data_IF_930257388276
#
_entry.id   IF_930257388276
#
_cell.length_a   1.000
_cell.length_b   1.000
_cell.length_c   1.000
_cell.angle_alpha   90.00
_cell.angle_beta   90.00
_cell.angle_gamma   90.00
#
_symmetry.space_group_name_H-M   'P 1'
#
loop_
_entity.id
_entity.type
_entity.pdbx_description
1 polymer ?
#
# COMPACT_ATOMS: atom_id res chain seq x y z
N UNK A 1 -32.03 14.56 -11.59
CA UNK A 1 -32.69 14.32 -12.59
C UNK A 1 -32.63 15.50 -13.42
N UNK A 2 -32.00 15.68 -14.83
CA UNK A 2 -32.38 16.99 -15.48
C UNK A 2 -30.83 17.79 -15.25
N UNK A 3 -31.11 19.13 -14.48
CA UNK A 3 -30.13 19.60 -14.40
C UNK A 3 -29.92 19.51 -13.31
N UNK A 4 -29.40 18.82 -12.25
CA UNK A 4 -28.56 18.35 -11.07
C UNK A 4 -28.01 16.87 -11.21
N UNK A 5 -26.89 17.24 -10.85
CA UNK A 5 -25.91 16.15 -10.34
C UNK A 5 -25.51 16.14 -9.11
N UNK A 6 -25.67 15.12 -8.29
CA UNK A 6 -25.28 15.03 -6.93
C UNK A 6 -24.16 14.15 -6.94
N UNK A 7 -22.97 14.13 -6.46
CA UNK A 7 -21.51 13.85 -6.62
C UNK A 7 -21.16 13.24 -4.51
N UNK A 8 -20.91 12.41 -4.44
CA UNK A 8 -20.48 11.41 -3.31
C UNK A 8 -18.81 11.25 -3.36
N UNK A 9 -17.94 12.40 -2.93
CA UNK A 9 -16.80 11.82 -2.85
C UNK A 9 -16.77 10.78 -2.50
N UNK A 10 -15.36 9.91 -2.24
CA UNK A 10 -14.80 8.51 -1.79
C UNK A 10 -14.59 9.00 -0.28
N UNK A 11 -13.84 10.19 -0.16
CA UNK A 11 -13.25 10.76 0.87
C UNK A 11 -13.57 11.43 2.05
N UNK A 12 -15.08 11.65 1.98
CA UNK A 12 -16.07 12.49 2.26
C UNK A 12 -17.53 11.33 2.64
N UNK A 13 -17.35 11.17 4.10
CA UNK A 13 -18.77 10.33 4.52
C UNK A 13 -19.86 11.09 5.03
N UNK A 14 -19.51 12.77 5.15
CA UNK A 14 -20.01 13.32 6.13
C UNK A 14 -20.66 14.37 5.27
N UNK A 15 -20.23 14.77 3.72
CA UNK A 15 -20.59 15.57 2.99
C UNK A 15 -21.04 15.57 1.03
N UNK A 16 -21.75 15.50 0.50
CA UNK A 16 -21.88 15.49 -0.66
C UNK A 16 -21.77 16.87 -1.30
N UNK A 17 -21.36 16.66 -3.11
CA UNK A 17 -21.17 17.67 -3.87
C UNK A 17 -22.71 17.74 -4.91
N UNK A 18 -23.39 18.97 -4.57
CA UNK A 18 -24.61 19.23 -5.76
C UNK A 18 -24.53 20.05 -6.06
N UNK A 19 -24.37 19.73 -7.66
CA UNK A 19 -24.52 20.88 -8.85
C UNK A 19 -25.75 20.65 -9.59
N UNK A 20 -26.00 22.37 -9.76
CA UNK A 20 -27.34 23.09 -10.37
C UNK A 20 -26.31 23.25 -11.82
N UNK A 21 -26.83 22.60 -13.40
CA UNK A 21 -26.85 23.09 -14.24
C UNK A 21 -27.58 24.03 -15.14
N UNK A 22 -27.43 24.95 -15.75
CA UNK A 22 -28.09 25.96 -16.64
C UNK A 22 -27.62 25.73 -18.06
N UNK A 23 -28.47 24.83 -18.58
CA UNK A 23 -27.66 24.11 -20.04
C UNK A 23 -26.03 23.63 -19.89
N UNK A 24 -25.34 24.40 -20.55
CA UNK A 24 -24.04 23.72 -20.38
C UNK A 24 -22.90 24.31 -19.16
N UNK A 25 -23.50 25.50 -19.04
CA UNK A 25 -23.20 26.06 -17.53
C UNK A 25 -23.49 25.91 -16.47
N UNK A 26 -22.54 25.75 -15.14
CA UNK A 26 -22.72 25.66 -13.65
C UNK A 26 -23.51 26.62 -13.23
N UNK A 27 -24.74 26.63 -12.71
CA UNK A 27 -25.18 28.13 -12.09
C UNK A 27 -25.11 28.11 -10.72
N UNK A 28 -25.36 26.79 -9.94
CA UNK A 28 -24.63 26.80 -8.62
C UNK A 28 -24.29 25.57 -8.15
N UNK A 29 -23.17 25.42 -7.13
CA UNK A 29 -22.70 24.23 -6.27
C UNK A 29 -23.01 24.60 -5.05
N UNK A 30 -23.30 23.57 -4.22
CA UNK A 30 -23.57 23.57 -2.58
C UNK A 30 -23.46 21.95 -2.21
N UNK A 31 -22.23 22.11 -0.86
CA UNK A 31 -22.30 20.67 -0.02
C UNK A 31 -24.16 20.59 0.72
N UNK A 32 -23.88 19.26 0.59
CA UNK A 32 -25.43 19.01 1.16
C UNK A 32 -24.81 18.05 2.30
N UNK A 33 -25.50 17.20 3.52
CA UNK A 33 -26.01 15.98 4.04
C UNK A 33 -26.48 14.80 3.13
N UNK A 34 -25.46 14.18 3.04
CA UNK A 34 -26.50 12.33 1.86
C UNK A 34 -27.40 11.93 2.48
N UNK A 35 -27.46 12.12 3.86
CA UNK A 35 -28.69 10.92 4.95
C UNK A 35 -30.07 12.08 4.75
N UNK A 36 -30.03 13.32 5.30
CA UNK A 36 -30.72 14.39 5.40
C UNK A 36 -31.51 14.99 4.01
N UNK A 37 -30.45 15.67 3.26
CA UNK A 37 -30.29 15.84 1.65
C UNK A 37 -30.39 17.38 1.97
N UNK A 38 -30.10 17.62 3.62
CA UNK A 38 -30.26 19.33 3.60
C UNK A 38 -28.43 19.92 3.06
N UNK A 39 -29.13 21.00 2.57
CA UNK A 39 -27.55 21.76 2.28
C UNK A 39 -27.11 22.70 3.16
N UNK A 40 -26.08 22.36 3.36
CA UNK A 40 -25.35 23.31 4.20
C UNK A 40 -24.11 24.56 3.71
N UNK A 41 -24.24 24.94 2.41
CA UNK A 41 -22.57 25.46 2.67
C UNK A 41 -22.93 25.74 0.87
N UNK A 42 -22.92 26.69 0.16
CA UNK A 42 -22.86 27.10 -0.68
C UNK A 42 -21.26 27.56 -1.42
N UNK A 43 -20.71 27.11 -2.54
CA UNK A 43 -19.55 26.97 -2.40
C UNK A 43 -18.95 27.59 -4.56
N UNK A 44 -18.57 28.24 -4.67
CA UNK A 44 -17.96 28.90 -5.83
C UNK A 44 -17.10 27.65 -6.23
N UNK A 45 -16.06 26.59 -6.10
CA UNK A 45 -14.99 25.82 -6.23
C UNK A 45 -14.94 24.78 -5.37
N UNK A 46 -15.01 23.71 -6.12
CA UNK A 46 -14.66 22.25 -4.95
C UNK A 46 -13.35 21.44 -6.15
N UNK A 47 -12.74 20.75 -5.54
CA UNK A 47 -11.35 20.34 -5.70
C UNK A 47 -12.37 18.42 -5.88
N UNK A 48 -12.11 17.98 -6.42
CA UNK A 48 -13.19 16.53 -7.14
C UNK A 48 -11.64 15.64 -6.91
N UNK A 49 -11.67 14.79 -6.29
CA UNK A 49 -10.01 13.55 -6.27
C UNK A 49 -10.76 12.75 -6.68
N UNK A 50 -9.95 11.72 -7.66
CA UNK A 50 -10.47 10.46 -7.99
C UNK A 50 -10.44 9.63 -7.41
N UNK A 51 -11.99 8.78 -7.13
CA UNK A 51 -12.16 7.51 -6.00
C UNK A 51 -10.97 6.12 -6.13
N UNK A 52 -10.21 6.38 -6.91
CA UNK A 52 -9.34 5.11 -7.36
C UNK A 52 -8.33 5.33 -7.73
N UNK A 53 -6.89 5.02 -7.38
CA UNK A 53 -5.64 5.39 -7.95
C UNK A 53 -5.41 5.47 -9.03
N UNK A 54 -6.02 4.60 -10.31
CA UNK A 54 -5.56 4.37 -11.63
C UNK A 54 -6.79 4.93 -12.55
N UNK A 55 -6.69 6.25 -12.65
CA UNK A 55 -7.56 6.83 -13.37
C UNK A 55 -7.28 6.97 -14.99
N UNK A 56 -7.43 6.07 -15.92
CA UNK A 56 -6.75 6.22 -17.34
C UNK A 56 -7.55 7.33 -18.45
N UNK A 57 -7.31 8.34 -19.57
CA UNK A 57 -8.02 8.51 -19.86
C UNK A 57 -8.71 7.51 -21.08
N UNK A 58 -9.49 7.19 -21.85
CA UNK A 58 -10.26 6.21 -22.24
C UNK A 58 -9.39 5.67 -23.64
N UNK A 59 -8.81 6.96 -24.47
CA UNK A 59 -7.87 7.02 -25.56
C UNK A 59 -6.66 5.82 -24.61
N UNK A 60 -6.04 6.24 -23.92
CA UNK A 60 -5.16 5.44 -23.20
C UNK A 60 -5.24 3.90 -22.79
N UNK A 61 -6.87 4.05 -22.20
CA UNK A 61 -6.91 2.63 -21.71
C UNK A 61 -6.76 2.13 -22.96
N UNK A 62 -7.60 2.30 -24.42
CA UNK A 62 -8.08 1.51 -25.43
C UNK A 62 -6.69 0.83 -25.91
N UNK A 63 -5.48 1.89 -25.79
CA UNK A 63 -4.24 1.71 -26.16
C UNK A 63 -3.02 0.45 -25.40
N UNK A 64 -3.58 0.99 -24.00
CA UNK A 64 -3.00 -0.15 -23.37
C UNK A 64 -3.45 -1.74 -23.17
N UNK A 65 -5.48 -1.82 -23.47
CA UNK A 65 -5.69 -2.34 -23.65
C UNK A 65 -4.53 -3.40 -25.28
N UNK A 66 -4.72 -2.77 -26.18
CA UNK A 66 -4.38 -3.21 -27.48
C UNK A 66 -2.77 -4.09 -26.96
N UNK A 67 -2.08 -3.10 -26.58
CA UNK A 67 -0.25 -3.63 -25.72
C UNK A 67 -0.53 -4.22 -25.05
N UNK A 68 -1.33 -5.05 -23.66
CA UNK A 68 -1.43 -6.37 -22.95
C UNK A 68 -2.29 -7.39 -24.35
N UNK A 69 -2.53 -7.47 -25.00
CA UNK A 69 -3.06 -8.24 -25.69
C UNK A 69 -2.21 -8.77 -26.62
N UNK A 70 -0.89 -7.78 -27.12
CA UNK A 70 0.13 -8.38 -28.07
C UNK A 70 1.27 -8.98 -26.99
N UNK A 71 1.23 -8.49 -25.92
CA UNK A 71 2.18 -9.01 -24.48
C UNK A 71 1.76 -10.31 -24.47
N UNK A 72 0.25 -10.08 -24.39
CA UNK A 72 -0.32 -11.94 -23.95
C UNK A 72 -0.16 -12.92 -24.91
N UNK A 73 -0.46 -12.53 -26.74
CA UNK A 73 0.49 -13.58 -27.46
C UNK A 73 1.09 -13.68 -27.60
N UNK A 74 2.29 -12.77 -27.19
CA UNK A 74 3.45 -13.30 -27.60
C UNK A 74 4.04 -14.77 -26.07
N UNK A 75 3.57 -13.67 -25.28
CA UNK A 75 3.87 -15.26 -23.74
C UNK A 75 3.37 -16.44 -23.74
N UNK A 76 1.82 -16.30 -24.85
CA UNK A 76 1.25 -17.68 -24.83
C UNK A 76 1.73 -18.53 -25.59
N UNK A 77 2.40 -18.01 -27.31
CA UNK A 77 3.55 -18.76 -27.46
C UNK A 77 4.68 -19.12 -27.19
N UNK A 78 5.35 -18.52 -26.13
CA UNK A 78 6.52 -19.24 -25.25
C UNK A 78 5.96 -19.95 -24.54
N UNK A 79 4.74 -20.31 -23.40
CA UNK A 79 4.45 -21.20 -22.66
C UNK A 79 4.05 -22.09 -23.59
N UNK A 80 3.59 -22.20 -25.00
CA UNK A 80 3.08 -22.85 -25.66
C UNK A 80 4.03 -24.21 -26.15
N UNK A 81 5.11 -23.53 -26.25
CA UNK A 81 6.92 -23.88 -27.04
C UNK A 81 7.47 -24.89 -25.43
N UNK A 82 7.31 -23.89 -24.70
CA UNK A 82 7.95 -24.85 -23.51
C UNK A 82 7.14 -25.62 -23.02
N UNK A 83 5.98 -25.75 -23.73
CA UNK A 83 4.78 -27.17 -23.18
C UNK A 83 3.71 -27.29 -21.89
N UNK A 84 4.17 -25.52 -21.73
CA UNK A 84 3.22 -25.26 -20.35
C UNK A 84 1.97 -25.04 -20.75
N UNK A 85 1.21 -26.32 -20.92
CA UNK A 85 -0.22 -25.55 -21.81
C UNK A 85 -1.14 -25.36 -20.25
N UNK A 86 -1.14 -25.77 -19.35
CA UNK A 86 -2.26 -25.35 -18.12
C UNK A 86 -1.93 -23.84 -17.90
N UNK A 87 -0.72 -23.80 -17.92
CA UNK A 87 -0.02 -22.23 -17.68
C UNK A 87 -0.40 -21.05 -19.02
N UNK A 88 -0.51 -21.44 -20.15
CA UNK A 88 -0.90 -20.69 -21.32
C UNK A 88 -2.64 -20.45 -20.99
N UNK A 89 -3.44 -21.52 -20.81
CA UNK A 89 -4.37 -21.37 -20.69
C UNK A 89 -5.04 -20.57 -19.75
N UNK A 90 -4.69 -20.54 -18.44
CA UNK A 90 -4.80 -20.20 -17.25
C UNK A 90 -4.68 -18.31 -17.39
N UNK A 91 -2.92 -18.38 -18.13
CA UNK A 91 -2.94 -16.85 -17.90
C UNK A 91 -3.67 -16.21 -19.09
N UNK A 92 -3.90 -16.75 -20.23
CA UNK A 92 -5.30 -16.69 -21.74
C UNK A 92 -6.45 -16.37 -20.58
N UNK A 93 -7.15 -16.99 -19.98
CA UNK A 93 -8.43 -17.07 -19.57
C UNK A 93 -8.28 -15.62 -18.34
N UNK A 94 -7.23 -15.67 -17.61
CA UNK A 94 -7.13 -14.22 -16.90
C UNK A 94 -7.28 -12.52 -17.47
N UNK A 95 -7.02 -12.97 -17.88
CA UNK A 95 -6.00 -11.56 -19.32
C UNK A 95 -7.08 -11.20 -19.76
N UNK A 96 -7.78 -12.17 -20.70
CA UNK A 96 -8.80 -12.15 -21.22
C UNK A 96 -9.91 -11.35 -20.75
N UNK A 97 -10.33 -11.95 -19.31
CA UNK A 97 -11.24 -11.48 -18.54
C UNK A 97 -11.05 -10.31 -17.96
N UNK A 98 -9.89 -9.99 -17.54
CA UNK A 98 -9.02 -8.45 -16.85
C UNK A 98 -9.42 -7.30 -18.02
N UNK A 99 -9.03 -7.57 -19.18
CA UNK A 99 -9.42 -7.33 -20.10
C UNK A 99 -10.91 -6.64 -20.31
N UNK A 100 -11.86 -7.70 -20.42
CA UNK A 100 -13.15 -7.13 -20.23
C UNK A 100 -13.49 -6.53 -19.50
N UNK A 101 -13.26 -6.54 -18.52
CA UNK A 101 -13.15 -5.83 -17.12
C UNK A 101 -13.06 -4.57 -17.37
N UNK A 102 -11.98 -4.29 -17.95
CA UNK A 102 -11.02 -2.63 -18.09
C UNK A 102 -12.09 -1.81 -18.96
N UNK A 103 -12.40 -2.95 -20.30
CA UNK A 103 -13.32 -2.32 -21.24
C UNK A 103 -14.54 -2.00 -20.69
N UNK A 104 -15.57 -2.79 -20.19
CA UNK A 104 -16.59 -2.31 -19.49
C UNK A 104 -17.04 -1.84 -18.56
N UNK A 105 -15.90 -1.77 -16.98
CA UNK A 105 -15.85 -0.82 -16.25
C UNK A 105 -15.31 -0.24 -15.97
N UNK A 106 -13.70 0.23 -16.71
CA UNK A 106 -13.12 0.50 -16.05
C UNK A 106 -11.97 0.47 -15.40
N UNK A 107 -11.97 -0.86 -14.91
CA UNK A 107 -11.24 -1.33 -13.98
C UNK A 107 -11.52 -2.62 -13.72
N UNK A 108 -10.56 -3.71 -13.28
CA UNK A 108 -10.64 -4.90 -12.69
C UNK A 108 -9.49 -5.20 -11.55
N UNK A 109 -9.88 -6.10 -11.02
CA UNK A 109 -9.02 -6.73 -9.64
C UNK A 109 -7.52 -6.66 -10.10
N UNK A 110 -6.45 -6.44 -9.53
CA UNK A 110 -5.35 -6.18 -9.91
C UNK A 110 -4.85 -5.31 -11.04
N UNK A 111 -5.74 -4.56 -11.15
CA UNK A 111 -5.40 -3.14 -12.12
C UNK A 111 -3.59 -3.29 -12.23
N UNK A 112 -3.04 -3.18 -11.08
CA UNK A 112 -1.38 -2.37 -10.87
C UNK A 112 -0.88 -3.70 -11.75
N UNK A 113 -1.20 -4.69 -11.85
CA UNK A 113 -0.31 -5.69 -12.55
C UNK A 113 -0.01 -5.34 -14.06
N UNK A 114 -0.63 -4.65 -14.56
CA UNK A 114 -0.66 -3.78 -16.00
C UNK A 114 -0.01 -2.53 -15.91
N UNK A 115 -0.09 -1.89 -14.84
CA UNK A 115 0.03 -0.32 -14.54
C UNK A 115 1.47 0.31 -15.64
N UNK A 116 2.33 -0.48 -16.27
CA UNK A 116 3.37 -0.05 -17.00
C UNK A 116 2.58 0.12 -18.88
N UNK A 117 1.38 -0.77 -19.07
CA UNK A 117 0.85 -0.26 -19.82
C UNK A 117 0.01 1.02 -20.30
N UNK A 118 -0.36 0.67 -18.91
CA UNK A 118 -1.80 1.83 -18.37
C UNK A 118 -0.80 3.76 -18.21
N UNK A 119 0.51 3.32 -18.08
CA UNK A 119 1.39 4.52 -17.20
C UNK A 119 1.79 4.86 -18.81
N UNK A 120 1.95 3.95 -19.97
CA UNK A 120 3.17 3.92 -21.48
C UNK A 120 4.40 4.05 -20.89
N UNK A 121 5.06 3.18 -19.72
CA UNK A 121 6.28 3.07 -19.21
C UNK A 121 7.10 2.66 -19.97
N UNK A 122 8.08 2.23 -20.50
CA UNK A 122 9.06 1.14 -21.10
C UNK A 122 9.77 0.06 -20.26
N UNK A 123 9.91 -1.14 -20.73
CA UNK A 123 10.50 -2.44 -20.51
C UNK A 123 11.26 -2.08 -19.01
N UNK A 124 11.05 -2.19 -17.54
CA UNK A 124 12.04 -2.05 -16.51
C UNK A 124 11.74 -0.66 -15.98
N UNK A 125 11.39 0.43 -16.94
CA UNK A 125 11.05 1.54 -16.10
C UNK A 125 10.75 1.79 -14.61
N UNK A 126 11.29 2.32 -13.61
CA UNK A 126 10.57 2.76 -12.44
C UNK A 126 8.96 3.08 -12.36
N UNK A 127 7.76 2.33 -11.68
CA UNK A 127 6.93 3.66 -11.66
C UNK A 127 6.73 4.55 -10.79
N UNK A 128 6.19 5.38 -10.25
CA UNK A 128 6.07 6.79 -9.87
C UNK A 128 5.59 5.92 -8.49
N UNK A 129 6.45 6.75 -7.39
CA UNK A 129 6.26 6.64 -5.99
C UNK A 129 5.98 7.85 -5.46
N UNK A 130 5.76 7.41 -3.75
CA UNK A 130 5.05 8.90 -3.61
C UNK A 130 6.10 10.12 -3.75
N UNK A 131 7.22 9.71 -3.92
CA UNK A 131 8.72 10.53 -3.40
C UNK A 131 9.28 11.39 -4.98
N UNK A 132 8.38 11.31 -6.01
CA UNK A 132 8.08 11.69 -7.03
C UNK A 132 7.19 13.33 -7.17
N UNK A 133 6.37 12.67 -5.81
CA UNK A 133 5.97 14.18 -5.52
C UNK A 133 6.10 15.25 -4.73
N UNK A 134 7.30 14.98 -3.79
CA UNK A 134 7.89 15.83 -3.29
C UNK A 134 9.07 17.09 -4.30
N UNK A 135 8.98 18.35 -3.83
CA UNK A 135 10.11 18.84 -4.17
C UNK A 135 11.77 18.39 -4.58
N UNK A 136 12.36 19.22 -5.30
CA UNK A 136 13.49 17.64 -5.55
C UNK A 136 14.12 18.26 -3.98
N UNK A 137 14.08 19.61 -3.37
CA UNK A 137 14.92 19.71 -1.83
C UNK A 137 14.48 19.61 -0.64
N UNK A 138 13.39 17.98 -0.77
CA UNK A 138 13.09 17.75 0.87
C UNK A 138 14.05 17.06 1.35
N UNK A 139 13.59 17.16 2.61
CA UNK A 139 14.27 16.66 3.67
C UNK A 139 13.52 15.24 4.42
N UNK A 140 14.09 14.31 3.92
CA UNK A 140 13.78 12.46 4.72
C UNK A 140 14.06 12.26 5.55
N UNK A 141 13.34 12.29 7.04
CA UNK A 141 13.32 11.59 7.99
C UNK A 141 12.83 10.09 8.35
N UNK A 142 14.38 9.43 8.27
CA UNK A 142 13.58 8.00 8.60
C UNK A 142 13.67 7.44 9.91
N UNK A 143 13.15 7.12 10.59
CA UNK A 143 12.74 6.83 12.00
C UNK A 143 13.09 5.33 12.42
N UNK A 144 13.95 5.07 12.84
CA UNK A 144 13.98 3.37 13.09
C UNK A 144 15.13 2.73 12.47
N UNK A 145 16.07 3.90 11.63
CA UNK A 145 16.75 3.76 10.07
C UNK A 145 17.26 2.31 10.62
N UNK A 146 17.80 1.77 11.85
CA UNK A 146 18.45 0.74 11.44
C UNK A 146 17.67 -0.31 11.47
N UNK A 147 16.36 -0.36 11.57
CA UNK A 147 15.45 -1.38 10.77
C UNK A 147 14.94 -1.23 9.76
N UNK A 148 14.46 0.05 9.12
CA UNK A 148 13.76 0.67 8.42
C UNK A 148 14.98 0.26 7.18
N UNK A 149 15.70 0.80 6.70
CA UNK A 149 16.80 0.85 5.92
C UNK A 149 16.70 -0.49 5.40
N UNK A 150 17.05 -1.70 6.01
CA UNK A 150 17.47 -2.77 5.71
C UNK A 150 16.15 -3.46 4.85
N UNK A 151 14.87 -3.17 5.49
CA UNK A 151 13.78 -3.56 5.05
C UNK A 151 13.40 -2.39 3.76
N UNK A 152 13.66 -1.34 3.71
CA UNK A 152 13.74 -0.89 1.98
C UNK A 152 14.73 -1.66 1.13
N UNK A 153 15.35 -1.65 1.75
CA UNK A 153 17.12 -2.79 0.63
C UNK A 153 16.09 -3.95 0.21
N UNK A 154 15.49 -4.63 1.34
CA UNK A 154 14.40 -6.00 0.91
C UNK A 154 13.55 -5.85 -0.45
N UNK A 155 12.98 -4.86 -0.04
CA UNK A 155 11.13 -4.67 -0.98
C UNK A 155 11.85 -5.14 -1.93
N UNK A 156 12.45 -4.34 -2.74
CA UNK A 156 12.37 -5.06 -4.36
C UNK A 156 12.74 -6.39 -4.82
N UNK A 157 13.78 -7.14 -4.00
CA UNK A 157 14.03 -8.30 -4.41
C UNK A 157 13.07 -9.68 -3.56
N UNK A 158 12.64 -8.95 -2.98
CA UNK A 158 11.58 -9.94 -2.25
C UNK A 158 10.25 -9.89 -3.36
N UNK A 159 9.43 -8.20 -3.43
CA UNK A 159 8.52 -8.54 -4.22
C UNK A 159 9.08 -9.20 -6.36
N UNK A 160 9.68 -8.87 -6.53
CA UNK A 160 10.48 -9.37 -7.63
C UNK A 160 10.71 -10.99 -7.45
N UNK A 161 11.18 -11.65 -6.40
CA UNK A 161 10.95 -13.04 -6.36
C UNK A 161 9.37 -13.83 -6.21
N UNK A 162 8.99 -13.24 -6.05
CA UNK A 162 7.12 -13.31 -5.44
C UNK A 162 6.64 -13.10 -7.09
N UNK A 163 6.77 -12.35 -7.82
CA UNK A 163 6.12 -11.78 -9.16
C UNK A 163 7.34 -12.95 -10.39
N UNK A 164 8.40 -13.26 -10.51
CA UNK A 164 8.97 -13.96 -10.91
C UNK A 164 8.16 -15.72 -10.97
N UNK A 165 7.95 -15.72 -9.51
CA UNK A 165 6.75 -16.63 -9.59
C UNK A 165 5.77 -17.62 -10.15
N UNK A 166 4.89 -15.98 -10.00
CA UNK A 166 3.73 -15.98 -10.47
C UNK A 166 3.28 -15.72 -12.24
N UNK A 167 4.56 -15.01 -13.11
CA UNK A 167 4.82 -15.40 -14.22
C UNK A 167 5.26 -16.51 -14.51
N UNK A 168 6.47 -16.75 -13.80
CA UNK A 168 6.52 -18.60 -14.45
C UNK A 168 5.59 -19.58 -14.30
N UNK A 169 4.55 -19.64 -13.84
CA UNK A 169 3.18 -20.26 -13.64
C UNK A 169 1.73 -20.17 -14.41
N UNK A 170 2.28 -18.61 -15.39
CA UNK A 170 1.09 -18.36 -15.57
C UNK A 170 -0.04 -17.56 -15.16
N UNK A 171 0.28 -16.93 -14.08
CA UNK A 171 -0.82 -16.18 -12.81
C UNK A 171 -0.41 -14.62 -13.43
N UNK A 172 0.67 -13.86 -13.84
CA UNK A 172 0.38 -12.66 -14.79
C UNK A 172 1.70 -13.11 -15.49
N UNK A 173 1.44 -11.35 -16.29
CA UNK A 173 2.20 -11.24 -17.57
C UNK A 173 3.69 -10.65 -17.02
N UNK A 174 4.75 -10.74 -18.17
CA UNK A 174 5.76 -10.24 -17.58
C UNK A 174 6.21 -8.97 -17.19
N UNK A 175 4.61 -8.13 -18.14
CA UNK A 175 4.64 -7.06 -17.69
C UNK A 175 4.35 -5.93 -15.89
N UNK A 176 4.21 -7.23 -15.19
CA UNK A 176 3.39 -6.98 -13.98
C UNK A 176 4.78 -7.05 -13.23
N UNK A 177 6.32 -7.45 -13.53
CA UNK A 177 7.04 -7.16 -13.20
C UNK A 177 7.94 -5.73 -12.84
N UNK A 178 7.48 -4.95 -13.67
CA UNK A 178 7.88 -3.11 -13.68
C UNK A 178 6.75 -2.41 -12.70
N UNK A 179 5.86 -3.35 -12.08
CA UNK A 179 4.85 -2.86 -11.19
C UNK A 179 5.68 -3.11 -9.48
N UNK A 180 6.84 -2.29 -9.47
CA UNK A 180 7.68 -2.68 -8.34
C UNK A 180 8.21 -1.58 -7.52
N UNK A 181 8.35 -2.18 -6.21
CA UNK A 181 9.05 -1.20 -5.44
C UNK A 181 10.47 -0.11 -6.16
N UNK A 182 10.51 0.64 -5.39
CA UNK A 182 12.25 1.02 -5.78
C UNK A 182 13.28 0.36 -5.88
N UNK A 183 14.18 -0.15 -6.40
CA UNK A 183 15.59 -0.63 -6.44
C UNK A 183 16.18 0.19 -4.51
N UNK A 184 17.39 -0.15 -4.12
CA UNK A 184 18.23 0.36 -3.09
C UNK A 184 18.48 1.72 -3.39
N UNK A 185 19.15 1.70 -4.81
CA UNK A 185 19.79 2.78 -5.35
C UNK A 185 19.22 3.80 -5.85
N UNK A 186 18.02 3.54 -6.68
CA UNK A 186 16.61 4.36 -6.70
C UNK A 186 16.29 5.26 -5.71
N UNK A 187 15.91 4.69 -4.55
CA UNK A 187 15.82 5.23 -3.16
C UNK A 187 16.73 6.54 -2.83
N UNK A 188 18.25 6.03 -2.90
CA UNK A 188 19.06 7.18 -2.44
C UNK A 188 19.38 8.06 -3.61
N UNK A 189 19.37 7.84 -4.60
CA UNK A 189 19.08 9.03 -5.91
C UNK A 189 17.74 10.09 -5.77
N UNK A 190 16.88 9.35 -5.12
CA UNK A 190 15.33 9.84 -4.80
C UNK A 190 15.37 11.08 -3.60
N UNK A 191 16.44 10.41 -2.61
CA UNK A 191 16.41 10.93 -1.14
C UNK A 191 17.67 11.88 -0.87
N UNK A 192 18.03 13.07 -1.80
CA UNK A 192 19.41 13.92 -1.21
C UNK A 192 19.79 14.25 -0.43
N UNK A 193 18.89 14.22 0.72
CA UNK A 193 18.91 14.75 2.03
C UNK A 193 18.35 14.28 3.14
N UNK A 194 19.16 13.20 3.91
CA UNK A 194 18.23 12.18 4.63
C UNK A 194 18.88 12.71 6.05
N UNK A 195 17.65 12.67 6.71
CA UNK A 195 18.05 12.66 8.91
C UNK A 195 17.76 11.35 8.99
N UNK A 196 18.65 10.24 9.87
CA UNK A 196 18.30 9.24 10.08
C UNK A 196 18.34 9.01 11.58
N UNK A 197 17.32 8.25 12.23
CA UNK A 197 17.23 8.72 13.58
C UNK A 197 17.16 7.25 14.03
N UNK A 198 17.70 6.74 15.10
CA UNK A 198 17.99 5.37 16.03
C UNK A 198 18.42 5.41 17.00
N UNK A 199 18.19 4.53 17.89
CA UNK A 199 18.74 4.69 19.40
C UNK A 199 19.94 3.70 19.15
N UNK A 200 19.92 2.56 17.70
CA UNK A 200 21.14 1.81 17.74
C UNK A 200 21.44 1.59 16.35
N UNK A 201 21.98 3.06 15.89
CA UNK A 201 22.03 2.91 14.76
C UNK A 201 23.12 1.73 14.15
N UNK A 202 23.33 1.37 13.04
CA UNK A 202 23.90 0.45 11.99
C UNK A 202 24.81 1.01 11.04
N UNK A 203 25.77 -0.05 10.70
CA UNK A 203 26.51 0.44 9.99
C UNK A 203 26.87 1.77 8.82
N UNK A 204 25.24 1.47 8.20
CA UNK A 204 24.83 2.23 7.10
C UNK A 204 24.87 3.47 7.23
N UNK A 205 24.28 3.67 7.84
CA UNK A 205 23.84 4.98 9.02
C UNK A 205 25.70 5.69 9.05
N UNK A 206 26.30 5.23 9.51
CA UNK A 206 27.20 5.87 10.27
C UNK A 206 28.30 5.90 8.75
N UNK A 207 28.33 4.82 8.29
CA UNK A 207 29.25 5.22 6.87
C UNK A 207 28.52 6.40 6.03
N UNK A 208 26.94 6.84 5.88
CA UNK A 208 26.68 7.56 5.00
C UNK A 208 26.43 9.21 5.92
N UNK A 209 26.44 9.33 7.37
CA UNK A 209 26.99 10.04 8.09
C UNK A 209 28.61 10.56 8.12
N UNK A 210 29.26 10.06 7.66
CA UNK A 210 30.66 10.06 7.79
C UNK A 210 31.44 9.54 9.24
N UNK A 211 30.65 8.95 10.04
CA UNK A 211 31.05 8.50 11.48
C UNK A 211 30.89 10.06 12.61
N UNK A 212 30.01 10.94 11.76
CA UNK A 212 29.35 12.32 12.53
C UNK A 212 28.05 11.67 13.25
N UNK A 213 27.27 11.78 13.96
CA UNK A 213 26.36 11.54 14.90
C UNK A 213 25.98 12.48 15.98
N UNK A 214 24.85 12.59 16.51
CA UNK A 214 24.54 13.87 17.05
C UNK A 214 23.72 12.86 18.41
N UNK A 215 23.90 12.98 19.35
CA UNK A 215 23.36 12.43 20.69
C UNK A 215 22.28 12.73 21.52
N UNK A 216 21.02 12.49 21.52
CA UNK A 216 20.37 13.23 22.58
C UNK A 216 19.24 12.04 23.77
N UNK A 217 20.29 12.48 24.71
CA UNK A 217 20.73 11.30 25.54
C UNK A 217 19.20 11.93 26.84
N UNK A 218 18.68 12.87 26.61
CA UNK A 218 17.66 13.59 27.87
C UNK A 218 16.70 13.45 27.37
N UNK A 219 15.70 12.19 28.44
CA UNK A 219 14.26 12.11 28.02
C UNK A 219 13.95 12.59 29.07
N UNK A 220 13.02 13.86 28.67
CA UNK A 220 12.22 14.63 29.16
C UNK A 220 11.16 14.50 30.07
N UNK A 221 10.14 13.30 29.75
CA UNK A 221 8.96 13.24 30.24
C UNK A 221 8.86 12.71 31.95
N UNK A 222 10.01 12.52 31.81
CA UNK A 222 9.58 11.71 33.73
C UNK A 222 9.81 10.41 33.57
N UNK A 223 9.28 9.96 32.59
CA UNK A 223 8.63 8.37 33.05
C UNK A 223 9.60 7.40 33.22
N UNK A 224 10.16 7.05 33.51
CA UNK A 224 11.22 5.60 34.12
C UNK A 224 10.97 4.65 33.04
N UNK A 225 11.92 4.10 32.52
CA UNK A 225 11.57 2.26 31.52
C UNK A 225 10.70 1.40 32.53
N UNK A 226 10.06 0.90 32.27
CA UNK A 226 9.45 -0.46 32.99
C UNK A 226 10.03 -1.86 32.84
N UNK A 227 9.65 -1.85 34.31
CA UNK A 227 10.63 -3.05 35.24
C UNK A 227 10.06 -4.28 34.41
N UNK A 228 11.65 -5.05 34.07
CA UNK A 228 11.41 -5.42 33.21
C UNK A 228 12.09 -7.21 34.26
N UNK A 229 10.95 -8.46 34.06
CA UNK A 229 11.11 -9.45 34.59
C UNK A 229 11.23 -10.78 33.80
N UNK A 230 12.50 -11.25 33.85
CA UNK A 230 12.37 -12.34 33.02
C UNK A 230 12.15 -13.92 33.83
N UNK A 231 10.77 -14.37 33.14
CA UNK A 231 10.58 -15.69 33.62
C UNK A 231 10.75 -16.85 32.69
N UNK A 232 10.76 -18.24 32.98
CA UNK A 232 10.56 -19.79 32.65
C UNK A 232 9.77 -19.78 31.17
N UNK A 233 9.93 -20.36 30.47
CA UNK A 233 9.16 -20.44 29.46
C UNK A 233 8.62 -21.39 29.67
N UNK A 234 8.78 -22.74 30.78
CA UNK A 234 7.95 -23.95 31.19
C UNK A 234 6.57 -23.01 31.81
N UNK A 235 5.39 -23.93 31.17
CA UNK A 235 4.15 -23.07 32.04
C UNK A 235 3.55 -21.60 31.60
N UNK A 236 4.66 -20.80 30.81
CA UNK A 236 4.35 -19.83 30.71
C UNK A 236 2.92 -19.41 30.42
N UNK A 237 2.35 -20.14 29.69
CA UNK A 237 0.65 -20.03 29.23
C UNK A 237 -0.09 -19.53 30.50
N UNK A 238 0.06 -20.45 31.79
CA UNK A 238 -0.42 -20.61 32.82
C UNK A 238 -0.41 -18.71 33.34
N UNK A 239 1.03 -18.70 33.45
CA UNK A 239 1.87 -17.54 34.30
C UNK A 239 1.00 -17.20 33.18
N UNK A 240 1.04 -16.22 31.72
CA UNK A 240 0.52 -15.37 31.72
C UNK A 240 -1.22 -14.99 32.17
N UNK A 241 -1.92 -16.03 32.13
CA UNK A 241 -3.48 -15.87 32.88
C UNK A 241 -3.69 -15.60 33.85
N UNK A 242 -2.65 -15.99 35.35
CA UNK A 242 -2.31 -15.40 36.26
C UNK A 242 -2.18 -14.30 36.34
N UNK A 243 -1.10 -13.47 35.48
CA UNK A 243 -0.96 -12.73 35.23
C UNK A 243 -1.89 -11.38 34.58
N UNK A 244 -2.57 -11.65 33.89
CA UNK A 244 -3.55 -11.48 33.07
C UNK A 244 -4.94 -11.46 34.03
N UNK A 245 -5.34 -11.99 34.85
CA UNK A 245 -6.09 -11.72 36.00
C UNK A 245 -5.88 -10.92 37.10
N UNK A 246 -4.89 -10.60 37.61
CA UNK A 246 -4.29 -10.25 38.17
C UNK A 246 -4.07 -8.63 37.85
N UNK A 247 -4.19 -7.66 36.30
CA UNK A 247 -3.97 -6.95 35.92
C UNK A 247 -6.07 -6.74 35.80
N UNK A 248 -6.49 -7.67 35.54
CA UNK A 248 -7.83 -7.23 35.11
C UNK A 248 -8.49 -6.83 36.47
N UNK A 249 -8.13 -7.39 37.53
CA UNK A 249 -8.82 -7.09 38.51
C UNK A 249 -8.66 -5.94 39.02
N UNK A 250 -7.54 -5.49 38.77
CA UNK A 250 -7.42 -4.30 38.94
C UNK A 250 -8.05 -2.96 37.95
N UNK A 251 -8.50 -3.82 36.93
CA UNK A 251 -9.17 -2.68 35.51
C UNK A 251 -7.79 -2.61 34.87
N UNK A 252 -6.72 -2.89 34.80
CA UNK A 252 -5.59 -2.59 33.80
C UNK A 252 -5.89 -3.59 32.21
N UNK A 253 -5.06 -3.16 31.26
CA UNK A 253 -5.18 -4.13 30.69
C UNK A 253 -3.53 -4.63 30.40
N UNK A 254 -3.52 -5.65 29.81
CA UNK A 254 -2.38 -6.55 29.33
C UNK A 254 -2.13 -6.52 27.64
N UNK A 255 -1.02 -6.07 27.24
CA UNK A 255 -0.36 -6.14 25.76
C UNK A 255 0.24 -7.51 25.64
N UNK A 256 0.00 -8.61 25.10
CA UNK A 256 0.50 -9.37 24.93
C UNK A 256 0.96 -9.84 23.43
N UNK A 257 2.55 -9.75 22.86
CA UNK A 257 3.28 -10.05 21.87
C UNK A 257 3.46 -11.65 21.54
N UNK A 258 4.08 -11.82 20.56
CA UNK A 258 4.29 -13.45 20.62
C UNK A 258 5.04 -13.51 18.82
N UNK A 259 6.12 -14.61 18.35
CA UNK A 259 6.91 -14.62 17.88
C UNK A 259 6.37 -14.58 16.27
N UNK A 260 4.66 -14.89 16.04
CA UNK A 260 4.50 -15.35 14.88
C UNK A 260 3.36 -15.19 14.91
N UNK A 261 2.50 -14.18 14.01
CA UNK A 261 0.74 -14.01 13.52
C UNK A 261 0.02 -15.59 14.31
N UNK A 262 0.49 -16.40 13.59
CA UNK A 262 -0.54 -17.84 14.23
C UNK A 262 -0.26 -18.15 15.53
N UNK A 263 1.09 -18.02 16.04
CA UNK A 263 1.29 -18.47 17.50
C UNK A 263 0.19 -16.90 18.15
N UNK A 264 0.09 -15.85 17.56
CA UNK A 264 -0.93 -14.84 18.22
C UNK A 264 -2.47 -15.29 17.82
N UNK A 265 -2.87 -15.54 16.81
CA UNK A 265 -3.95 -16.02 16.56
C UNK A 265 -4.55 -17.64 17.75
N UNK A 266 -3.53 -18.78 17.72
CA UNK A 266 -3.60 -19.59 18.34
C UNK A 266 -3.91 -19.70 20.21
N UNK A 267 -3.11 -18.59 20.21
CA UNK A 267 -2.64 -18.21 22.01
C UNK A 267 -4.54 -17.37 22.09
N UNK A 268 -4.89 -16.62 21.11
CA UNK A 268 -5.87 -15.38 21.47
C UNK A 268 -7.24 -16.62 21.77
N UNK A 269 -7.60 -17.92 20.51
CA UNK A 269 -8.70 -18.50 20.83
C UNK A 269 -8.12 -19.68 22.13
N UNK A 270 -7.09 -19.54 22.45
CA UNK A 270 -7.04 -20.67 23.99
C UNK A 270 -7.97 -19.54 25.12
N UNK A 271 -7.04 -18.44 24.74
CA UNK A 271 -7.29 -17.40 25.60
C UNK A 271 -8.95 -17.14 25.92
N UNK A 272 -9.73 -16.90 25.04
CA UNK A 272 -11.18 -16.62 24.46
C UNK A 272 -11.96 -18.15 25.03
N UNK A 273 -11.43 -19.43 24.92
CA UNK A 273 -11.50 -20.62 25.50
C UNK A 273 -12.10 -20.59 26.83
N UNK A 274 -11.00 -20.13 27.90
CA UNK A 274 -11.13 -19.64 29.15
C UNK A 274 -11.63 -18.70 29.72
N UNK A 275 -12.67 -17.27 28.77
CA UNK A 275 -13.05 -16.14 29.24
C UNK A 275 -12.17 -15.35 29.58
N UNK A 276 -11.11 -15.19 29.06
CA UNK A 276 -10.00 -14.11 29.07
C UNK A 276 -10.44 -13.42 28.60
#
# INVERSE_FOLDING_TARGET
RGDVVDIFPAYREEKALRIEFWGDEIDRMALFEPESGREREEIDTFTLYPAQIFVTPEDRLQAAIENIKEELRWRLAVLREEGKMVEAQRLEQRTMFDLEMMQEVGYCSGIENYSRHLTGREPGERPYCLLDYFPDDFLLVVDESHVTIPQVRAMYNGDRARKLKLVEHGFRLPSALDNRPLTFEEFEELTPQTIYMSATPADYELEQSGGVFVEQVVRPTGIPDPEIEVRPTGNQVDDLMEEIRKRAEKGERVLVTTLTKRMTEDLADYLDSYGV
#
